data_IF_330577876147
#
_entry.id   IF_330577876147
#
_cell.length_a   1.000
_cell.length_b   1.000
_cell.length_c   1.000
_cell.angle_alpha   90.00
_cell.angle_beta   90.00
_cell.angle_gamma   90.00
#
_symmetry.space_group_name_H-M   'P 1'
#
loop_
_entity.id
_entity.type
_entity.pdbx_description
1 polymer ?
#
# COMPACT_ATOMS: atom_id res chain seq x y z
N UNK A 1 -3.64 -12.21 -5.72
CA UNK A 1 -2.37 -11.40 -5.44
C UNK A 1 -2.48 -10.46 -4.14
N UNK A 2 -1.80 -10.08 -2.95
CA UNK A 2 -1.44 -9.50 -2.54
C UNK A 2 -1.10 -7.93 -2.55
N UNK A 3 -1.74 -6.98 -2.48
CA UNK A 3 -0.82 -5.63 -2.44
C UNK A 3 -0.99 -4.81 -1.19
N UNK A 4 -0.03 -3.25 -1.06
CA UNK A 4 0.28 -3.15 -0.06
C UNK A 4 0.65 -1.43 -0.77
N UNK A 5 0.05 -0.54 0.48
CA UNK A 5 -0.15 0.47 0.80
C UNK A 5 0.52 1.57 1.56
N UNK A 6 1.60 2.49 1.43
CA UNK A 6 2.44 3.52 2.67
C UNK A 6 1.86 4.27 2.36
N UNK A 7 1.28 5.09 3.75
CA UNK A 7 0.78 6.57 3.44
C UNK A 7 1.55 7.27 4.42
N UNK A 8 1.69 8.70 3.72
CA UNK A 8 1.93 9.77 4.86
C UNK A 8 1.16 10.45 4.98
N UNK A 9 0.36 11.18 6.27
CA UNK A 9 -1.01 11.66 5.94
C UNK A 9 -0.32 12.64 7.24
N UNK A 10 -1.17 13.89 7.70
CA UNK A 10 -1.45 14.84 8.51
C UNK A 10 -2.60 13.79 8.91
N UNK A 11 -2.76 13.67 10.17
CA UNK A 11 -3.74 12.69 10.63
C UNK A 11 -5.48 14.17 10.81
N UNK A 12 -5.93 13.82 9.92
CA UNK A 12 -7.66 14.39 10.45
C UNK A 12 -8.46 12.93 10.84
N UNK A 13 -9.05 13.72 12.16
CA UNK A 13 -9.90 13.07 13.23
C UNK A 13 -10.54 12.56 12.98
N UNK A 14 -11.32 11.39 12.39
CA UNK A 14 -12.33 10.44 11.88
C UNK A 14 -13.12 9.97 13.04
N UNK A 15 -14.07 10.48 13.65
CA UNK A 15 -14.79 9.64 14.46
C UNK A 15 -15.95 8.68 14.18
N UNK A 16 -16.17 8.05 14.77
CA UNK A 16 -16.97 6.79 14.96
C UNK A 16 -16.56 5.56 14.62
N UNK A 17 -16.41 4.48 15.96
CA UNK A 17 -16.40 2.86 16.01
C UNK A 17 -17.62 2.39 15.86
N UNK A 18 -17.68 1.77 14.57
CA UNK A 18 -18.60 0.79 14.37
C UNK A 18 -18.13 -0.88 14.56
N UNK A 19 -19.29 -1.67 15.42
CA UNK A 19 -18.66 -2.83 15.66
C UNK A 19 -18.26 -3.69 14.34
N UNK A 20 -17.70 -3.58 13.98
CA UNK A 20 -17.12 -5.06 12.37
C UNK A 20 -17.09 -6.33 12.89
N UNK A 21 -17.65 -7.52 12.22
CA UNK A 21 -17.45 -8.76 12.58
C UNK A 21 -15.73 -9.06 12.63
N UNK A 22 -15.63 -9.51 13.42
CA UNK A 22 -14.48 -9.47 13.88
C UNK A 22 -14.00 -10.91 12.53
N UNK A 23 -13.06 -10.56 11.87
CA UNK A 23 -12.76 -11.75 10.50
C UNK A 23 -11.30 -12.43 12.00
N UNK A 24 -11.53 -13.41 11.94
CA UNK A 24 -10.40 -14.36 12.41
C UNK A 24 -9.22 -14.68 11.36
N UNK A 25 -8.22 -14.09 11.54
CA UNK A 25 -7.30 -14.93 10.58
C UNK A 25 -6.56 -16.00 11.71
N UNK A 26 -6.40 -16.76 11.23
CA UNK A 26 -5.77 -18.01 11.64
C UNK A 26 -4.21 -17.71 11.54
N UNK A 27 -3.73 -17.77 12.28
CA UNK A 27 -2.48 -17.90 11.97
C UNK A 27 -1.60 -19.30 12.60
N UNK A 28 -0.46 -19.54 11.34
CA UNK A 28 -0.01 -20.75 11.67
C UNK A 28 1.04 -21.26 12.64
N UNK A 29 1.53 -19.85 13.06
CA UNK A 29 2.16 -19.64 14.86
C UNK A 29 1.72 -18.54 15.04
N UNK A 30 0.91 -18.74 16.48
CA UNK A 30 0.74 -17.98 17.26
C UNK A 30 1.78 -16.85 17.77
N UNK A 31 3.15 -17.00 17.77
CA UNK A 31 3.79 -16.06 17.78
C UNK A 31 4.48 -15.42 16.77
N UNK A 32 4.01 -15.65 15.47
CA UNK A 32 4.24 -14.95 14.04
C UNK A 32 3.38 -13.88 14.03
N UNK A 33 1.95 -13.78 15.04
CA UNK A 33 1.43 -12.43 14.46
C UNK A 33 2.48 -11.36 14.27
N UNK A 34 3.18 -10.87 14.07
CA UNK A 34 3.59 -9.48 13.56
C UNK A 34 2.91 -8.31 13.29
N UNK A 35 1.70 -8.40 13.01
CA UNK A 35 0.41 -7.83 12.20
C UNK A 35 -0.60 -7.47 13.00
N UNK A 36 -1.32 -6.47 13.01
CA UNK A 36 -2.54 -5.66 13.37
C UNK A 36 -3.42 -6.16 12.66
N UNK A 37 -4.61 -6.89 12.21
CA UNK A 37 -5.71 -7.28 11.32
C UNK A 37 -6.98 -5.60 12.16
N UNK A 38 -7.29 -5.48 10.76
CA UNK A 38 -8.47 -4.73 10.65
C UNK A 38 -9.54 -4.90 10.17
N UNK A 39 -10.71 -4.56 10.06
CA UNK A 39 -11.98 -4.62 9.57
C UNK A 39 -12.75 -3.04 9.29
N UNK A 40 -12.84 -2.98 8.43
CA UNK A 40 -13.95 -1.73 8.08
C UNK A 40 -14.48 -1.76 6.98
N UNK A 41 -15.88 -1.78 7.77
CA UNK A 41 -17.21 -2.16 6.44
C UNK A 41 -16.73 -3.63 5.30
N UNK A 42 -16.38 -4.52 6.07
CA UNK A 42 -15.71 -5.68 5.65
C UNK A 42 -14.63 -5.50 4.74
N UNK A 43 -13.94 -4.47 4.17
CA UNK A 43 -12.66 -4.36 4.01
C UNK A 43 -11.40 -4.66 5.11
N UNK A 44 -11.11 -5.97 4.60
CA UNK A 44 -9.72 -6.48 5.70
C UNK A 44 -8.43 -6.30 5.22
N UNK A 45 -7.47 -5.56 6.23
CA UNK A 45 -6.55 -5.49 5.92
C UNK A 45 -5.47 -5.17 7.14
N UNK A 46 -4.35 -5.28 6.89
CA UNK A 46 -3.13 -5.51 8.26
C UNK A 46 -2.45 -4.22 8.33
N UNK A 47 -1.67 -3.97 9.13
CA UNK A 47 -0.82 -3.06 9.39
C UNK A 47 0.28 -3.64 10.61
N UNK A 48 1.74 -2.83 10.78
CA UNK A 48 2.45 -3.09 11.51
C UNK A 48 2.53 -2.37 13.01
N UNK A 49 2.39 -3.14 13.82
CA UNK A 49 2.30 -1.96 15.42
C UNK A 49 3.45 -1.28 15.60
N UNK A 50 4.76 -1.08 15.09
CA UNK A 50 5.75 -0.31 15.13
C UNK A 50 5.69 0.58 14.31
N UNK A 51 4.70 0.98 13.12
CA UNK A 51 4.37 1.84 12.56
C UNK A 51 3.15 2.27 12.42
N UNK A 52 2.03 1.72 13.60
CA UNK A 52 0.66 2.44 14.30
C UNK A 52 0.95 3.14 15.34
N UNK A 53 2.38 3.10 16.00
CA UNK A 53 2.83 3.93 16.83
C UNK A 53 2.94 5.61 16.34
N UNK A 54 3.23 5.64 14.78
CA UNK A 54 3.66 6.94 14.19
C UNK A 54 2.18 7.99 14.01
N UNK A 55 1.75 8.42 14.83
CA UNK A 55 0.65 9.65 14.56
C UNK A 55 0.76 9.99 13.20
N UNK A 56 1.77 10.54 12.53
CA UNK A 56 1.89 10.93 11.32
C UNK A 56 2.38 10.23 10.14
N UNK A 57 1.91 8.49 10.29
CA UNK A 57 2.28 7.69 9.71
C UNK A 57 0.69 6.64 9.35
N UNK A 58 0.17 6.82 7.95
CA UNK A 58 -1.02 5.64 7.60
C UNK A 58 -0.30 4.51 6.70
N UNK A 59 -0.90 3.21 7.36
CA UNK A 59 -0.15 2.50 6.42
C UNK A 59 -1.04 1.37 6.23
N UNK A 60 -1.09 0.41 5.47
CA UNK A 60 -1.84 -0.72 5.27
C UNK A 60 -1.28 -1.72 4.46
N UNK A 61 -1.27 -3.29 4.65
CA UNK A 61 -1.86 -4.10 3.50
C UNK A 61 -2.65 -4.97 3.29
N UNK A 62 -3.39 -4.44 2.36
CA UNK A 62 -4.32 -5.13 1.65
C UNK A 62 -4.88 -6.76 1.65
N UNK A 63 -5.51 -7.56 1.89
CA UNK A 63 -6.29 -8.58 1.64
C UNK A 63 -7.54 -8.52 0.58
N UNK A 64 -7.27 -9.93 0.25
CA UNK A 64 -8.65 -10.25 -0.65
C UNK A 64 -9.71 -9.63 -0.91
N UNK A 65 -9.91 -9.48 0.74
CA UNK A 65 -11.50 -9.34 1.25
C UNK A 65 -12.32 -7.82 1.13
N UNK A 66 -13.58 -7.70 1.08
CA UNK A 66 -14.03 -6.77 0.87
C UNK A 66 -14.35 -5.58 -0.21
N UNK A 67 -13.73 -6.36 -1.48
CA UNK A 67 -14.02 -5.27 -2.43
C UNK A 67 -15.45 -5.97 -3.29
N UNK A 68 -15.62 -5.57 -4.77
CA UNK A 68 -17.03 -5.89 -5.66
C UNK A 68 -16.24 -6.49 -6.43
N UNK A 69 -14.90 -6.85 -6.75
CA UNK A 69 -14.47 -7.84 -7.55
C UNK A 69 -14.96 -9.17 -8.01
N UNK A 70 -15.53 -9.81 -8.94
CA UNK A 70 -16.41 -11.34 -8.80
C UNK A 70 -15.10 -12.17 -10.03
N UNK A 71 -15.94 -13.60 -9.42
CA UNK A 71 -15.23 -14.76 -10.36
C UNK A 71 -13.88 -15.23 -10.12
N UNK A 72 -12.98 -15.14 -10.98
CA UNK A 72 -11.81 -15.05 -10.35
C UNK A 72 -11.07 -14.05 -9.96
N UNK A 73 -11.33 -12.70 -9.68
CA UNK A 73 -11.00 -11.71 -9.10
C UNK A 73 -11.20 -11.03 -7.74
N UNK A 74 -12.22 -12.04 -6.98
CA UNK A 74 -12.79 -11.94 -6.06
C UNK A 74 -12.18 -12.07 -4.57
N UNK A 75 -12.27 -10.91 -3.76
CA UNK A 75 -13.30 -9.57 -4.15
C UNK A 75 -12.61 -8.58 -4.48
N UNK A 76 -11.02 -8.01 -3.73
CA UNK A 76 -10.43 -7.11 -3.80
C UNK A 76 -9.05 -7.10 -4.55
N UNK A 77 -9.87 -7.19 -6.09
CA UNK A 77 -8.89 -6.72 -6.84
C UNK A 77 -8.31 -5.24 -6.98
N UNK A 78 -7.01 -4.88 -7.10
CA UNK A 78 -6.36 -3.38 -7.41
C UNK A 78 -5.75 -3.45 -8.73
N UNK A 79 -5.70 -4.54 -9.64
CA UNK A 79 -4.84 -4.77 -11.00
C UNK A 79 -6.17 -4.25 -12.29
N UNK A 80 -5.67 -2.98 -12.78
CA UNK A 80 -6.17 -2.49 -14.27
C UNK A 80 -5.40 -4.20 -15.21
N UNK A 81 -4.30 -4.39 -14.91
CA UNK A 81 -3.70 -4.67 -16.43
C UNK A 81 -4.01 -6.44 -15.77
N UNK A 82 -5.14 -7.38 -15.59
CA UNK A 82 -5.51 -8.72 -15.24
C UNK A 82 -6.74 -8.76 -15.70
N UNK A 83 -7.32 -7.93 -16.68
CA UNK A 83 -8.73 -8.27 -17.48
C UNK A 83 -9.69 -8.63 -16.25
N UNK A 84 -10.08 -7.56 -14.98
CA UNK A 84 -11.29 -7.62 -14.40
C UNK A 84 -11.70 -6.08 -14.81
N UNK A 85 -12.83 -5.73 -14.59
CA UNK A 85 -13.64 -4.74 -15.15
C UNK A 85 -12.98 -3.53 -14.46
N UNK A 86 -12.49 -2.25 -15.28
CA UNK A 86 -12.43 -1.48 -14.43
C UNK A 86 -12.94 -0.88 -13.38
N UNK A 87 -14.23 -0.41 -14.05
CA UNK A 87 -14.92 0.07 -12.81
C UNK A 87 -15.09 -0.85 -11.14
N UNK A 88 -15.16 -1.92 -11.41
CA UNK A 88 -14.70 -2.71 -10.23
C UNK A 88 -13.18 -2.76 -9.47
N UNK A 89 -11.95 -1.95 -10.30
CA UNK A 89 -10.78 -2.20 -9.58
C UNK A 89 -11.38 -0.40 -8.55
N UNK A 90 -11.27 0.58 -9.73
CA UNK A 90 -11.85 1.55 -8.88
C UNK A 90 -12.34 2.04 -7.65
N UNK A 91 -13.65 1.44 -7.78
CA UNK A 91 -14.51 0.99 -6.49
C UNK A 91 -13.56 -0.06 -5.57
N UNK A 92 -12.61 -0.56 -5.54
CA UNK A 92 -11.95 -1.72 -4.33
C UNK A 92 -10.71 -0.27 -4.30
N UNK A 93 -10.24 0.42 -4.99
CA UNK A 93 -9.10 1.56 -4.73
C UNK A 93 -10.12 2.16 -3.93
N UNK A 94 -11.27 2.84 -4.05
CA UNK A 94 -12.03 3.58 -3.50
C UNK A 94 -12.85 2.85 -1.58
N UNK A 95 -13.12 1.63 -1.92
CA UNK A 95 -13.01 1.02 -0.54
C UNK A 95 -12.09 1.12 0.16
N UNK A 96 -10.86 0.94 -0.04
CA UNK A 96 -9.42 0.04 0.48
C UNK A 96 -9.41 1.48 0.68
N UNK A 97 -9.58 2.64 0.08
CA UNK A 97 -8.74 3.77 0.71
C UNK A 97 -9.50 4.57 1.56
N UNK A 98 -11.01 3.97 1.52
CA UNK A 98 -11.86 5.15 2.85
C UNK A 98 -11.25 3.79 3.83
N UNK A 99 -11.50 2.99 4.05
CA UNK A 99 -11.02 2.12 4.95
C UNK A 99 -9.73 2.43 6.27
N UNK A 100 -8.80 2.75 5.23
CA UNK A 100 -7.41 2.88 6.01
C UNK A 100 -7.42 4.79 6.23
N UNK A 101 -8.29 5.70 5.35
CA UNK A 101 -8.54 6.60 5.99
C UNK A 101 -7.73 7.43 5.04
N UNK A 102 -7.78 7.54 3.23
CA UNK A 102 -6.95 8.46 2.55
C UNK A 102 -8.04 8.47 1.34
N UNK A 103 -7.90 9.56 0.31
CA UNK A 103 -8.23 9.58 -0.78
C UNK A 103 -7.52 8.19 -2.05
N UNK A 104 -7.99 7.40 -3.13
CA UNK A 104 -7.51 6.86 -3.59
C UNK A 104 -6.71 7.85 -5.00
N UNK A 105 -7.08 8.94 -4.88
CA UNK A 105 -6.23 10.07 -5.81
C UNK A 105 -4.95 10.22 -5.70
N UNK A 106 -5.11 10.48 -4.37
CA UNK A 106 -3.79 10.50 -3.38
C UNK A 106 -2.37 9.49 -4.23
N UNK A 107 -3.00 8.41 -4.44
CA UNK A 107 -1.93 7.36 -5.10
C UNK A 107 -1.17 7.57 -6.14
N UNK A 108 0.09 7.05 -5.50
CA UNK A 108 1.07 7.05 -6.55
C UNK A 108 1.77 5.62 -6.80
N UNK A 109 1.61 4.99 -8.03
CA UNK A 109 2.19 3.53 -7.68
C UNK A 109 3.37 2.76 -8.72
N UNK A 110 3.95 2.34 -8.22
CA UNK A 110 5.16 2.17 -8.75
C UNK A 110 5.52 1.52 -10.04
N UNK A 111 5.92 0.79 -11.09
CA UNK A 111 6.15 0.09 -11.89
C UNK A 111 7.22 -0.67 -11.53
N UNK A 112 7.09 -2.31 -11.10
CA UNK A 112 7.77 -2.44 -10.86
C UNK A 112 8.37 -4.08 -11.88
N UNK A 113 9.51 -4.13 -11.85
CA UNK A 113 10.07 -4.32 -12.85
C UNK A 113 11.58 -5.91 -12.25
N UNK A 114 11.28 -5.90 -11.29
CA UNK A 114 12.54 -6.60 -10.30
C UNK A 114 13.73 -6.18 -10.08
N UNK A 115 14.39 -4.64 -10.24
CA UNK A 115 15.48 -4.28 -10.16
C UNK A 115 15.42 -3.21 -9.17
N UNK A 116 16.73 -2.68 -8.68
CA UNK A 116 16.20 -1.44 -7.61
C UNK A 116 16.26 -0.39 -7.70
N UNK A 117 15.80 0.46 -9.16
CA UNK A 117 15.42 1.80 -8.98
C UNK A 117 14.51 2.19 -8.50
N UNK A 118 15.13 3.41 -7.22
CA UNK A 118 13.91 4.27 -6.84
C UNK A 118 13.83 5.71 -7.11
N UNK A 119 12.78 6.30 -7.33
CA UNK A 119 12.42 7.36 -7.31
C UNK A 119 11.77 8.04 -6.51
N UNK A 120 12.18 9.31 -6.39
CA UNK A 120 11.38 10.03 -5.32
C UNK A 120 9.91 10.75 -6.43
N UNK A 121 9.17 10.89 -5.49
CA UNK A 121 7.70 11.00 -6.12
C UNK A 121 7.34 12.20 -5.80
N UNK A 122 6.46 13.53 -5.95
CA UNK A 122 6.17 14.71 -5.94
C UNK A 122 5.23 14.86 -5.61
N UNK A 123 4.29 15.75 -5.57
CA UNK A 123 2.67 16.25 -5.77
C UNK A 123 2.23 16.43 -6.92
N UNK A 124 3.28 16.00 -8.15
CA UNK A 124 2.97 16.53 -9.71
C UNK A 124 1.98 14.86 -10.01
N UNK A 125 3.37 13.73 -9.07
CA UNK A 125 2.69 12.15 -9.35
C UNK A 125 1.60 11.82 -8.82
N UNK A 126 0.56 12.86 -8.05
CA UNK A 126 -0.68 12.00 -7.29
C UNK A 126 -1.34 11.56 -8.40
N UNK A 127 -2.01 10.41 -8.00
CA UNK A 127 -3.04 9.55 -9.03
C UNK A 127 -2.40 8.73 -10.21
N UNK A 128 -0.86 9.28 -10.31
CA UNK A 128 -0.41 8.58 -11.56
C UNK A 128 -0.48 6.57 -11.36
N UNK A 129 -1.00 6.07 -12.12
CA UNK A 129 -1.17 4.85 -12.12
C UNK A 129 -2.49 4.50 -11.39
N UNK A 130 -3.21 5.34 -10.97
CA UNK A 130 -4.61 5.17 -10.46
C UNK A 130 -5.89 6.12 -11.19
N UNK A 131 -5.70 6.72 -11.46
CA UNK A 131 -6.61 7.96 -11.65
C UNK A 131 -5.92 8.50 -13.68
N UNK A 132 -4.61 8.76 -13.40
CA UNK A 132 -4.11 9.25 -14.44
C UNK A 132 -2.69 7.86 -15.19
N UNK A 133 -1.88 7.80 -16.33
CA UNK A 133 -1.37 7.36 -16.50
C UNK A 133 -0.29 7.53 -15.86
N UNK A 134 1.01 6.54 -15.80
CA UNK A 134 2.44 6.88 -15.48
C UNK A 134 3.25 6.89 -16.36
N UNK A 135 4.34 8.07 -16.17
CA UNK A 135 5.45 8.25 -16.95
C UNK A 135 6.70 8.54 -17.37
N UNK A 136 6.61 7.54 -16.23
CA UNK A 136 7.57 6.78 -15.77
C UNK A 136 7.73 4.87 -15.76
N UNK A 137 8.84 4.41 -16.04
CA UNK A 137 8.78 3.29 -16.00
C UNK A 137 10.20 2.52 -15.23
N UNK A 138 9.98 1.33 -14.78
CA UNK A 138 11.39 0.62 -13.88
C UNK A 138 11.42 0.92 -12.50
N UNK A 139 10.57 1.10 -12.01
CA UNK A 139 10.52 1.97 -10.92
C UNK A 139 9.96 0.54 -9.56
N UNK A 140 11.12 -0.17 -8.43
CA UNK A 140 10.48 -0.68 -7.96
C UNK A 140 10.91 -0.34 -6.62
N UNK A 141 11.09 1.06 -6.64
CA UNK A 141 11.10 1.75 -5.24
C UNK A 141 10.38 2.75 -5.17
N UNK A 142 9.76 3.71 -4.10
CA UNK A 142 9.85 5.05 -4.20
C UNK A 142 9.44 5.85 -2.82
N UNK A 143 10.21 6.90 -2.67
CA UNK A 143 10.14 8.16 -1.32
C UNK A 143 9.81 9.00 -1.87
N UNK A 144 8.81 9.97 -0.78
CA UNK A 144 8.46 10.90 -0.77
C UNK A 144 8.22 11.87 0.38
N UNK A 145 8.47 13.03 0.83
CA UNK A 145 8.54 14.04 1.95
C UNK A 145 7.34 15.08 1.65
N UNK A 146 6.03 15.03 0.83
CA UNK A 146 4.95 15.21 0.72
C UNK A 146 3.56 14.50 1.16
N UNK A 147 3.03 15.50 2.17
CA UNK A 147 2.42 15.00 3.35
C UNK A 147 1.38 14.66 2.59
N UNK A 148 0.27 13.64 2.48
CA UNK A 148 -0.86 13.38 2.29
C UNK A 148 -0.87 12.63 0.20
N UNK A 149 0.34 12.43 -0.03
CA UNK A 149 1.06 11.67 -0.85
C UNK A 149 1.41 9.88 -0.46
N UNK A 150 0.30 9.31 -1.02
CA UNK A 150 0.32 7.69 -0.73
C UNK A 150 1.37 6.90 -1.55
N UNK A 151 2.39 6.09 -1.32
CA UNK A 151 3.29 5.34 -2.05
C UNK A 151 2.27 3.98 -2.27
N UNK A 152 2.46 3.81 -3.09
CA UNK A 152 1.68 1.75 -3.67
C UNK A 152 2.34 1.06 -4.28
N UNK A 153 3.17 -0.03 -3.66
CA UNK A 153 3.40 -1.11 -4.44
C UNK A 153 2.48 -2.58 -4.77
N UNK A 154 3.03 -3.58 -5.10
CA UNK A 154 2.34 -4.60 -5.43
C UNK A 154 3.10 -5.94 -5.59
N UNK A 155 2.23 -6.65 -4.26
CA UNK A 155 2.78 -8.01 -4.33
C UNK A 155 2.59 -9.25 -4.56
N UNK A 156 3.16 -10.58 -5.14
CA UNK A 156 2.66 -12.12 -4.88
C UNK A 156 3.51 -12.98 -3.92
N UNK A 157 4.69 -12.92 -4.28
CA UNK A 157 5.79 -13.66 -2.98
C UNK A 157 6.87 -12.85 -2.47
N UNK A 158 7.36 -11.37 -3.51
CA UNK A 158 8.35 -10.27 -3.01
C UNK A 158 7.99 -9.91 -1.68
N UNK A 159 9.19 -9.33 -1.03
CA UNK A 159 9.25 -8.47 0.14
C UNK A 159 8.79 -7.37 0.07
N UNK A 160 7.69 -6.31 1.13
CA UNK A 160 7.89 -5.19 1.18
C UNK A 160 8.79 -4.71 2.07
N UNK A 161 9.16 -3.65 1.62
CA UNK A 161 9.95 -2.75 2.92
C UNK A 161 9.60 -1.31 2.69
N UNK A 162 9.40 -0.90 4.28
CA UNK A 162 8.65 0.18 4.74
C UNK A 162 9.82 0.46 5.39
N UNK A 163 9.83 2.03 4.97
CA UNK A 163 10.65 3.19 5.45
C UNK A 163 10.20 4.50 5.93
N UNK A 164 10.77 4.63 7.23
CA UNK A 164 10.11 6.17 7.54
C UNK A 164 10.95 7.04 8.02
N UNK A 165 11.72 7.93 8.01
CA UNK A 165 12.86 9.09 8.45
C UNK A 165 11.69 10.20 9.41
N UNK A 166 11.11 10.23 10.82
CA UNK A 166 10.52 10.86 11.47
C UNK A 166 11.29 12.24 11.43
N UNK A 167 12.57 12.16 11.51
CA UNK A 167 13.48 13.48 11.63
C UNK A 167 13.28 14.41 10.21
N UNK A 168 13.38 13.83 9.06
CA UNK A 168 13.42 14.63 8.21
C UNK A 168 11.70 14.59 6.95
N UNK A 169 10.73 13.66 7.86
CA UNK A 169 9.59 13.46 7.46
C UNK A 169 9.28 12.98 5.86
N UNK A 170 10.17 12.14 5.68
CA UNK A 170 10.04 11.36 4.66
C UNK A 170 9.62 9.68 4.90
N UNK A 171 8.74 9.08 3.70
CA UNK A 171 8.59 7.84 3.93
C UNK A 171 8.64 7.12 2.44
N UNK A 172 9.50 5.73 2.29
CA UNK A 172 9.14 5.07 1.60
C UNK A 172 9.00 3.77 1.55
N UNK A 173 8.62 3.25 0.67
CA UNK A 173 8.03 1.52 0.24
C UNK A 173 8.83 1.35 -1.23
N UNK A 174 9.41 -0.13 -1.22
CA UNK A 174 9.96 -0.61 -2.02
C UNK A 174 9.67 -2.03 -2.13
N UNK A 175 9.51 -2.66 -3.59
CA UNK A 175 9.37 -3.77 -3.96
C UNK A 175 10.81 -4.37 -4.05
N UNK A 176 11.08 -5.83 -2.97
CA UNK A 176 12.15 -6.49 -2.98
C UNK A 176 11.98 -7.48 -3.33
N UNK A 177 12.10 -7.99 -4.47
CA UNK A 177 11.99 -9.33 -5.14
C UNK A 177 13.81 -9.91 -4.98
N UNK A 178 13.72 -11.06 -5.47
CA UNK A 178 14.69 -11.44 -5.41
C UNK A 178 16.35 -11.01 -5.66
N UNK A 179 15.84 -10.04 -7.37
CA UNK A 179 17.18 -9.61 -7.92
C UNK A 179 17.55 -8.15 -6.97
N UNK A 180 16.12 -7.39 -6.23
CA UNK A 180 16.31 -6.00 -6.32
C UNK A 180 16.82 -6.30 -4.71
N UNK A 181 16.67 -7.80 -3.97
CA UNK A 181 17.42 -7.79 -2.77
C UNK A 181 18.83 -7.85 -2.86
N UNK A 182 19.36 -8.61 -4.23
CA UNK A 182 20.73 -8.94 -4.59
C UNK A 182 21.22 -7.75 -4.94
N UNK A 183 20.51 -6.72 -5.84
CA UNK A 183 21.12 -5.21 -5.64
C UNK A 183 21.20 -4.21 -4.85
N UNK A 184 20.69 -4.74 -3.61
CA UNK A 184 20.35 -3.83 -2.12
C UNK A 184 19.40 -2.75 -2.47
N UNK A 185 18.36 -2.96 -3.23
CA UNK A 185 17.38 -1.68 -3.03
C UNK A 185 17.00 -1.52 -1.90
N UNK A 186 16.80 -2.17 -0.43
CA UNK A 186 16.66 -1.28 0.48
C UNK A 186 17.41 -0.28 0.85
N UNK A 187 19.48 -0.89 0.54
CA UNK A 187 20.46 0.30 0.58
C UNK A 187 20.01 1.51 -0.24
N UNK A 188 19.80 1.33 -1.83
CA UNK A 188 19.31 2.72 -2.44
C UNK A 188 18.41 3.33 -1.61
N UNK A 189 17.48 2.65 -1.38
CA UNK A 189 16.32 3.46 -0.68
C UNK A 189 16.57 4.68 0.01
N UNK A 190 17.56 4.22 1.59
CA UNK A 190 17.74 4.76 2.35
C UNK A 190 18.58 5.77 1.81
N UNK A 191 19.82 5.58 0.76
CA UNK A 191 20.42 6.56 0.38
C UNK A 191 20.19 7.98 -0.43
N UNK A 192 18.87 7.24 -1.04
CA UNK A 192 18.44 8.83 -1.84
C UNK A 192 17.23 9.38 -1.32
#
# INVERSE_FOLDING_TARGET
>A
MKEILLISGCGGNLGEKQMDKMVEIKWHDKNAQKMTVHNKNGVVYLTYPALDSQEEIIHGFSTRLGGVSQGIYTSMNLSFTRGDEEKAVRENYDRLAAAIGFCAEDIVTSDQTHTANVRKVTAEDRGKGITGPRDYTDVDGMITDVPGLILATFYADCVPLYFVDPKRRVVGLSHSGWRGTVQKIGNVTIRK
#
